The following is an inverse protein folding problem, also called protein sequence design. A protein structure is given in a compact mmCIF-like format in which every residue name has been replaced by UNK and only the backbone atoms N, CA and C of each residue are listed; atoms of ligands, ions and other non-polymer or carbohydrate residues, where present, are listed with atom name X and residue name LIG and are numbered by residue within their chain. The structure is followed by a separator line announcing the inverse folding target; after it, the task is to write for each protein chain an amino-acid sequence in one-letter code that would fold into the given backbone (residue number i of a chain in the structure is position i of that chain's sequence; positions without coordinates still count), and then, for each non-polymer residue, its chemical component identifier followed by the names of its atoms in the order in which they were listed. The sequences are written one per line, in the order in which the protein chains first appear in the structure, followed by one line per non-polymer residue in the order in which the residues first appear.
data_IF_769711821402
#
_entry.id   IF_769711821402
#
_cell.length_a   1.000
_cell.length_b   1.000
_cell.length_c   1.000
_cell.angle_alpha   90.00
_cell.angle_beta   90.00
_cell.angle_gamma   90.00
#
_symmetry.space_group_name_H-M   'P 1'
#
loop_
_entity.id
_entity.type
_entity.pdbx_description
1 polymer ?
#
# COMPACT_ATOMS: atom_id res chain seq x y z
N UNK A 1 9.69 14.05 -1.58
CA UNK A 1 9.97 13.11 -0.24
C UNK A 1 9.88 11.95 -1.04
N UNK A 2 10.80 11.12 -1.39
CA UNK A 2 10.71 9.74 -2.02
C UNK A 2 11.01 8.67 -0.63
N UNK A 3 10.07 7.41 -0.51
CA UNK A 3 10.39 6.39 0.58
C UNK A 3 10.49 5.38 0.15
N UNK A 4 11.08 4.59 0.63
CA UNK A 4 11.92 3.14 0.05
C UNK A 4 12.07 2.27 1.19
N UNK A 5 12.41 1.03 1.48
CA UNK A 5 13.15 -0.26 2.16
C UNK A 5 14.66 -0.06 1.66
N UNK A 6 15.36 -0.12 2.89
CA UNK A 6 16.96 -0.78 2.53
C UNK A 6 16.71 -1.56 3.51
N UNK A 7 18.48 -2.12 3.55
CA UNK A 7 19.05 -3.17 4.26
C UNK A 7 20.28 -2.08 4.59
N UNK A 8 20.87 -1.11 4.48
CA UNK A 8 22.24 0.17 4.34
C UNK A 8 22.33 0.06 5.93
N UNK A 9 21.54 -0.60 6.94
CA UNK A 9 22.52 -0.39 7.69
C UNK A 9 24.23 -1.22 8.36
N UNK A 10 24.64 -0.24 8.71
CA UNK A 10 26.13 -0.45 8.56
C UNK A 10 26.02 -1.12 10.46
N UNK A 11 25.42 -1.98 10.74
CA UNK A 11 25.53 -2.96 11.89
C UNK A 11 25.73 -4.30 11.37
N UNK A 12 26.84 -4.92 12.06
CA UNK A 12 27.53 -6.13 11.52
C UNK A 12 26.72 -7.17 11.77
N UNK A 13 25.11 -6.95 12.26
CA UNK A 13 24.47 -7.76 12.60
C UNK A 13 23.75 -9.34 11.88
N UNK A 14 24.50 -9.49 10.56
CA UNK A 14 24.51 -10.09 9.64
C UNK A 14 23.01 -11.06 9.31
N UNK A 15 21.45 -10.47 10.32
CA UNK A 15 20.68 -10.25 9.43
C UNK A 15 20.14 -8.87 9.38
N UNK A 16 20.11 -9.54 7.77
CA UNK A 16 19.80 -8.22 6.92
C UNK A 16 18.22 -7.14 7.39
N UNK A 17 17.92 -6.69 8.23
CA UNK A 17 16.57 -6.00 8.83
C UNK A 17 16.59 -4.67 7.95
N UNK A 18 15.37 -4.54 6.79
CA UNK A 18 14.95 -3.65 5.90
C UNK A 18 14.54 -2.89 6.94
N UNK A 19 14.93 -1.34 6.81
CA UNK A 19 14.44 -0.19 7.55
C UNK A 19 13.82 0.76 6.00
N UNK A 20 12.70 1.27 6.80
CA UNK A 20 12.08 2.64 6.27
C UNK A 20 12.72 3.62 6.12
N UNK A 21 13.26 4.23 4.73
CA UNK A 21 13.86 5.39 4.51
C UNK A 21 13.53 6.11 3.88
N UNK A 22 13.38 7.71 3.91
CA UNK A 22 12.70 8.80 3.50
C UNK A 22 14.24 9.40 3.08
N UNK A 23 14.28 10.42 2.07
CA UNK A 23 14.87 11.03 1.14
C UNK A 23 14.51 12.28 0.29
N UNK A 24 14.98 13.56 -0.16
CA UNK A 24 14.32 14.63 -0.30
C UNK A 24 14.42 14.02 -2.24
N UNK A 25 13.66 14.94 -2.99
CA UNK A 25 13.73 14.10 -4.38
C UNK A 25 15.31 14.71 -5.20
N UNK A 26 16.04 15.77 -4.62
CA UNK A 26 17.57 16.08 -4.97
C UNK A 26 18.19 14.83 -4.37
N UNK A 27 17.83 14.26 -3.62
CA UNK A 27 19.03 12.98 -2.79
C UNK A 27 19.37 13.73 -1.35
N UNK A 28 19.01 14.97 -0.86
CA UNK A 28 19.56 15.41 0.39
C UNK A 28 18.44 14.75 1.80
N UNK A 29 19.19 14.81 2.67
CA UNK A 29 17.94 14.40 3.72
C UNK A 29 17.60 12.90 3.84
N UNK A 30 18.54 11.88 3.77
CA UNK A 30 18.42 11.39 3.68
C UNK A 30 18.23 10.36 5.30
N UNK A 31 17.35 9.88 6.00
CA UNK A 31 17.04 9.52 6.99
C UNK A 31 16.33 8.39 6.95
N UNK A 32 16.38 7.27 8.22
CA UNK A 32 15.36 6.47 8.56
C UNK A 32 14.50 7.16 9.69
N UNK A 33 13.80 6.21 9.10
CA UNK A 33 12.42 6.97 10.13
C UNK A 33 12.10 5.75 10.96
N UNK A 34 12.01 5.08 11.27
CA UNK A 34 12.13 4.09 12.39
C UNK A 34 13.00 3.02 12.51
N UNK A 35 14.52 3.72 13.20
CA UNK A 35 15.48 2.94 13.16
C UNK A 35 15.17 2.11 14.24
N UNK A 36 15.83 0.47 14.23
CA UNK A 36 16.06 -0.29 14.53
C UNK A 36 14.32 -1.41 15.22
N UNK A 37 13.23 -1.41 14.13
CA UNK A 37 12.30 -1.75 14.02
C UNK A 37 12.66 -2.75 12.63
N UNK A 38 12.55 -3.98 13.17
CA UNK A 38 12.24 -5.00 12.49
C UNK A 38 12.80 -4.95 10.87
N UNK A 39 11.88 -6.02 9.71
CA UNK A 39 11.72 -6.26 8.30
C UNK A 39 10.34 -5.35 7.98
N UNK A 40 11.08 -4.11 7.87
CA UNK A 40 9.59 -3.56 6.92
C UNK A 40 9.88 -3.20 5.29
N UNK A 41 9.17 -3.31 4.54
CA UNK A 41 8.94 -2.93 3.41
C UNK A 41 7.88 -2.35 2.61
N UNK A 42 7.97 -2.09 1.33
CA UNK A 42 6.54 -1.32 0.58
C UNK A 42 5.96 -0.32 1.29
N UNK A 43 6.76 0.77 1.70
CA UNK A 43 6.31 2.21 2.53
C UNK A 43 5.79 2.98 1.08
N UNK A 44 4.46 3.61 1.42
CA UNK A 44 3.78 4.27 0.72
C UNK A 44 2.86 5.38 1.27
N UNK A 45 3.20 7.18 0.39
CA UNK A 45 2.93 8.04 0.99
C UNK A 45 1.12 8.17 1.08
N UNK A 46 0.59 8.69 2.20
CA UNK A 46 -0.72 9.27 2.36
C UNK A 46 -0.83 10.19 1.19
N UNK A 47 -1.98 10.62 0.99
CA UNK A 47 -2.62 11.64 -0.25
C UNK A 47 -1.40 12.96 0.22
N UNK A 48 -2.03 13.21 1.47
CA UNK A 48 -1.69 14.24 1.82
C UNK A 48 -0.02 14.60 2.31
N UNK A 49 0.71 13.23 2.28
CA UNK A 49 2.18 13.56 2.73
C UNK A 49 2.19 13.40 4.26
N UNK A 50 2.04 13.23 4.89
CA UNK A 50 1.59 13.57 6.40
C UNK A 50 2.53 12.10 7.05
N UNK A 51 1.85 11.01 6.24
CA UNK A 51 2.03 9.70 7.20
C UNK A 51 2.65 8.66 5.89
N UNK A 52 2.84 7.72 6.35
CA UNK A 52 3.41 6.51 5.52
C UNK A 52 2.38 4.91 5.74
N UNK A 53 2.40 4.21 5.21
CA UNK A 53 2.22 2.85 5.28
C UNK A 53 3.30 1.92 4.99
N UNK A 54 3.11 0.83 5.56
CA UNK A 54 4.39 -0.08 5.27
C UNK A 54 3.58 -1.53 5.88
N UNK A 55 4.70 -2.43 5.69
CA UNK A 55 4.61 -3.78 6.14
C UNK A 55 5.38 -3.84 6.95
N UNK A 56 4.89 -4.39 8.10
CA UNK A 56 5.86 -4.95 9.29
C UNK A 56 5.99 -6.53 9.72
N UNK A 57 6.65 -7.63 9.73
CA UNK A 57 6.76 -8.51 10.18
C UNK A 57 6.93 -8.89 11.85
N UNK A 58 7.65 -8.31 12.31
CA UNK A 58 7.70 -8.05 13.79
C UNK A 58 7.48 -6.96 14.91
N UNK A 59 6.79 -5.92 14.59
CA UNK A 59 6.23 -4.94 15.16
C UNK A 59 5.09 -5.48 15.71
N UNK A 60 4.84 -5.08 17.20
CA UNK A 60 3.73 -5.22 17.98
C UNK A 60 2.63 -4.59 17.59
N UNK A 61 1.25 -5.49 17.49
CA UNK A 61 0.63 -6.31 18.04
C UNK A 61 1.20 -7.93 17.30
N UNK A 62 1.16 -7.62 16.19
CA UNK A 62 1.46 -8.60 15.25
C UNK A 62 2.02 -7.99 13.57
N UNK A 63 2.35 -9.37 12.93
CA UNK A 63 2.95 -9.15 11.53
C UNK A 63 1.76 -8.53 10.93
N UNK A 64 2.06 -7.01 10.40
CA UNK A 64 0.71 -6.75 9.10
C UNK A 64 1.19 -5.30 8.89
N UNK A 65 0.32 -4.67 8.21
CA UNK A 65 0.21 -3.07 7.76
C UNK A 65 0.39 -2.61 9.17
N UNK A 66 0.96 -1.31 9.27
CA UNK A 66 0.78 0.10 10.21
C UNK A 66 0.96 1.47 9.60
N UNK A 67 0.72 2.39 9.80
CA UNK A 67 0.81 3.20 9.39
C UNK A 67 1.25 4.28 10.63
N UNK A 68 2.09 5.23 9.91
CA UNK A 68 2.76 5.94 11.14
C UNK A 68 3.13 7.31 10.30
N UNK A 69 3.32 8.69 11.40
CA UNK A 69 3.31 9.65 11.05
C UNK A 69 5.08 9.92 10.45
N UNK A 70 5.38 10.81 8.92
CA UNK A 70 7.00 10.72 8.45
C UNK A 70 7.63 11.03 9.60
N UNK A 71 7.18 11.98 10.59
CA UNK A 71 8.71 12.21 11.58
C UNK A 71 9.01 10.79 12.52
N UNK A 72 8.08 9.89 12.71
CA UNK A 72 8.63 9.06 13.74
C UNK A 72 7.43 8.31 14.26
N UNK A 73 6.38 9.37 14.59
CA UNK A 73 5.06 9.31 15.69
C UNK A 73 4.06 8.49 15.17
N UNK A 74 3.04 8.70 16.02
CA UNK A 74 1.88 7.74 15.73
C UNK A 74 1.77 7.00 14.97
N UNK A 75 2.33 5.67 15.19
CA UNK A 75 2.82 4.32 14.92
C UNK A 75 1.11 3.31 15.41
N UNK A 76 1.09 3.23 14.37
CA UNK A 76 -0.38 2.42 14.39
C UNK A 76 -0.72 1.26 13.77
N UNK A 77 -1.40 -0.18 14.65
CA UNK A 77 -1.36 -1.50 13.65
C UNK A 77 -2.89 -0.63 12.75
N UNK A 78 -3.16 -1.70 11.67
CA UNK A 78 -4.11 -1.04 10.81
C UNK A 78 -4.96 -2.64 10.37
N UNK A 79 -4.13 -3.80 10.31
CA UNK A 79 -4.75 -5.32 10.05
C UNK A 79 -3.36 -6.14 9.74
N UNK A 80 -4.18 -6.99 9.39
CA UNK A 80 -3.29 -8.33 8.88
C UNK A 80 -4.63 -8.86 8.25
N UNK A 81 -4.03 -10.22 7.09
CA UNK A 81 -5.00 -10.84 6.31
C UNK A 81 -3.76 -11.72 6.84
N UNK A 82 -4.16 -13.32 7.30
CA UNK A 82 -3.74 -14.36 7.70
C UNK A 82 -2.10 -14.23 7.91
N UNK A 83 -1.39 -14.53 7.87
CA UNK A 83 0.17 -14.45 7.62
C UNK A 83 0.59 -14.01 6.72
N UNK A 84 0.68 -13.29 5.95
CA UNK A 84 0.61 -12.33 4.92
C UNK A 84 0.19 -11.44 4.20
N UNK A 85 0.48 -9.93 4.56
CA UNK A 85 -0.04 -8.52 3.81
C UNK A 85 1.46 -8.08 3.63
N UNK A 86 1.04 -7.38 1.91
CA UNK A 86 2.12 -6.22 1.73
C UNK A 86 1.53 -5.54 0.52
N UNK A 87 2.13 -4.24 0.25
CA UNK A 87 2.08 -3.68 -1.15
C UNK A 87 0.85 -2.79 -0.76
N UNK A 88 0.79 -2.33 0.42
CA UNK A 88 -0.41 -1.30 1.23
C UNK A 88 0.27 -0.04 -0.34
N UNK A 89 -1.79 0.64 -0.29
CA UNK A 89 -2.33 1.40 -1.09
C UNK A 89 -3.14 2.40 -0.79
N UNK A 90 -2.54 3.63 -0.69
CA UNK A 90 -3.93 4.40 0.08
C UNK A 90 -4.80 4.76 -1.33
N UNK A 91 -6.04 5.19 -0.66
CA UNK A 91 -7.00 5.49 -1.27
C UNK A 91 -6.80 7.60 -1.46
N UNK A 92 -7.53 8.18 -2.17
CA UNK A 92 -7.23 9.24 -2.45
C UNK A 92 -7.64 10.19 -1.56
N UNK A 93 -8.49 10.16 -0.82
CA UNK A 93 -8.96 10.66 0.20
C UNK A 93 -8.50 10.24 1.73
N UNK A 94 -7.42 9.87 1.57
CA UNK A 94 -6.87 8.89 2.70
C UNK A 94 -7.48 8.32 3.89
N UNK A 95 -8.77 7.81 3.05
CA UNK A 95 -9.37 7.15 4.27
C UNK A 95 -9.62 5.66 4.76
N UNK A 96 -8.79 5.31 3.48
CA UNK A 96 -8.86 3.76 3.48
C UNK A 96 -7.24 3.60 2.82
N UNK A 97 -6.54 2.11 2.80
CA UNK A 97 -5.49 1.26 2.66
C UNK A 97 -5.89 -0.02 1.52
N UNK A 98 -6.02 -0.03 0.59
CA UNK A 98 -5.93 -1.68 -0.52
C UNK A 98 -4.38 -1.97 -0.18
N UNK A 99 -4.62 -3.51 -0.05
CA UNK A 99 -2.97 -3.97 0.53
C UNK A 99 -3.24 -5.61 0.18
N UNK A 100 -2.63 -6.33 -0.34
CA UNK A 100 -2.01 -7.76 -1.08
C UNK A 100 -2.23 -8.51 0.21
N UNK A 101 -3.32 -9.31 0.62
CA UNK A 101 -3.05 -10.46 1.43
C UNK A 101 -3.26 -11.99 1.43
N UNK A 102 -3.13 -12.72 2.17
CA UNK A 102 -3.31 -14.61 2.40
C UNK A 102 -3.50 -14.77 3.53
N UNK A 103 -4.73 -15.40 3.43
CA UNK A 103 -5.37 -16.17 4.77
C UNK A 103 -4.35 -17.23 5.34
N UNK A 104 -3.52 -17.92 4.43
CA UNK A 104 -2.72 -19.46 4.53
C UNK A 104 -1.24 -19.39 4.57
N UNK A 105 -0.46 -18.75 3.48
CA UNK A 105 0.82 -18.43 3.42
C UNK A 105 0.82 -17.41 2.62
N UNK A 106 2.69 -17.21 2.68
CA UNK A 106 3.07 -16.50 1.49
C UNK A 106 3.30 -17.03 0.39
N UNK A 107 3.41 -18.71 0.10
CA UNK A 107 3.22 -18.86 -1.16
C UNK A 107 2.04 -19.70 -2.02
N UNK A 108 0.58 -19.09 -1.04
CA UNK A 108 -0.91 -19.28 -1.60
C UNK A 108 -1.20 -18.03 -2.10
N UNK A 109 -2.30 -18.11 -2.96
CA UNK A 109 -2.71 -17.32 -3.92
C UNK A 109 -3.23 -16.06 -2.95
N UNK A 110 -2.64 -14.78 -3.39
CA UNK A 110 -2.73 -13.60 -2.82
C UNK A 110 -4.14 -12.91 -3.21
N UNK A 111 -5.29 -12.24 -2.50
CA UNK A 111 -5.92 -11.70 -2.91
C UNK A 111 -5.64 -9.82 -2.61
N UNK A 112 -6.97 -9.66 -3.02
CA UNK A 112 -7.06 -7.78 -2.30
C UNK A 112 -7.55 -7.81 -1.30
N UNK A 113 -7.51 -6.81 -0.42
CA UNK A 113 -8.41 -6.25 0.82
C UNK A 113 -7.94 -4.88 0.97
N UNK A 114 -8.81 -4.54 1.95
CA UNK A 114 -9.47 -2.71 2.17
C UNK A 114 -9.44 -3.06 3.23
N UNK A 115 -8.92 -1.94 4.20
CA UNK A 115 -9.08 -1.64 5.69
C UNK A 115 -8.95 -0.08 5.80
N UNK A 116 -9.73 -0.03 6.85
CA UNK A 116 -9.79 2.01 7.30
C UNK A 116 -8.41 2.40 7.28
N UNK A 117 -8.12 3.41 7.13
CA UNK A 117 -6.84 3.94 7.35
C UNK A 117 -6.39 4.57 8.65
N UNK A 118 -7.93 4.12 9.86
CA UNK A 118 -7.65 4.15 11.24
C UNK A 118 -7.28 3.09 11.80
N UNK A 119 -7.36 1.72 10.94
CA UNK A 119 -7.76 0.45 11.24
C UNK A 119 -9.08 -0.33 11.62
N UNK A 120 -9.51 -1.36 12.08
CA UNK A 120 -11.24 -2.01 11.94
C UNK A 120 -11.00 -3.66 11.13
N UNK A 121 -11.67 -3.59 10.97
CA UNK A 121 -11.74 -5.17 10.12
C UNK A 121 -11.91 -4.74 8.27
N UNK A 122 -10.99 -5.78 8.25
CA UNK A 122 -10.52 -5.81 6.87
C UNK A 122 -11.79 -6.43 5.90
N UNK A 123 -11.97 -5.51 4.93
CA UNK A 123 -12.65 -6.73 3.43
C UNK A 123 -12.04 -6.86 2.46
N UNK A 124 -12.68 -8.23 2.09
CA UNK A 124 -12.26 -9.35 0.80
C UNK A 124 -12.45 -8.60 -0.33
N UNK A 125 -11.71 -8.24 -1.44
CA UNK A 125 -12.24 -7.34 -2.62
C UNK A 125 -12.06 -8.21 -3.74
N UNK A 126 -11.20 -9.38 -3.99
CA UNK A 126 -11.34 -10.24 -4.62
C UNK A 126 -11.00 -11.59 -4.15
N UNK A 127 -11.71 -12.92 -4.66
CA UNK A 127 -11.51 -13.92 -4.74
C UNK A 127 -11.60 -15.04 -5.74
N UNK A 128 -10.20 -15.19 -6.38
CA UNK A 128 -9.74 -15.88 -7.12
C UNK A 128 -8.63 -17.09 -6.87
N UNK A 129 -9.10 -17.89 -7.40
CA UNK A 129 -7.34 -18.99 -7.18
C UNK A 129 -6.42 -18.88 -8.32
N UNK A 130 -5.93 -17.70 -8.68
CA UNK A 130 -4.69 -16.89 -9.03
C UNK A 130 -4.20 -15.48 -8.13
N UNK A 131 -2.86 -15.39 -8.46
CA UNK A 131 -2.22 -14.26 -7.46
C UNK A 131 -3.15 -13.01 -8.42
N UNK A 132 -3.21 -12.00 -6.96
CA UNK A 132 -3.68 -10.62 -7.32
C UNK A 132 -3.10 -10.10 -6.59
N UNK A 133 -2.05 -8.59 -7.00
CA UNK A 133 -0.63 -8.17 -6.34
C UNK A 133 -1.43 -6.68 -7.12
N UNK A 134 -0.07 -5.68 -6.49
CA UNK A 134 0.06 -4.07 -6.59
C UNK A 134 -1.43 -3.55 -6.83
N UNK A 135 -2.06 -3.22 -5.74
CA UNK A 135 -3.23 -2.73 -5.45
C UNK A 135 -2.76 -1.01 -5.85
N UNK A 136 -3.40 -0.05 -6.75
CA UNK A 136 -3.54 0.84 -6.84
C UNK A 136 -4.62 1.62 -7.13
N UNK A 137 -5.12 2.87 -6.09
CA UNK A 137 -6.32 3.65 -6.03
C UNK A 137 -6.38 4.90 -7.68
N UNK A 138 -7.27 4.39 -8.36
CA UNK A 138 -7.74 5.83 -8.77
C UNK A 138 -8.25 7.13 -8.35
N UNK A 139 -7.03 8.00 -8.40
CA UNK A 139 -7.45 9.32 -8.13
C UNK A 139 -8.59 10.34 -9.60
N UNK A 140 -9.88 10.50 -9.13
CA UNK A 140 -10.11 11.40 -9.86
C UNK A 140 -9.58 12.71 -10.15
N UNK A 141 -9.32 13.22 -9.19
CA UNK A 141 -8.95 14.76 -9.22
C UNK A 141 -7.90 14.92 -9.99
N UNK A 142 -7.26 13.80 -10.24
CA UNK A 142 -5.88 14.32 -11.70
C UNK A 142 -6.94 13.35 -12.82
N UNK A 143 -7.30 12.68 -12.88
CA UNK A 143 -8.43 12.86 -14.28
C UNK A 143 -8.93 13.71 -14.82
N UNK A 144 -8.67 15.02 -14.21
CA UNK A 144 -8.83 15.95 -15.03
C UNK A 144 -8.48 16.44 -16.19
N UNK A 145 -9.20 15.87 -17.24
CA UNK A 145 -8.59 15.63 -18.72
C UNK A 145 -7.76 17.66 -19.04
N UNK A 146 -6.13 17.28 -19.53
CA UNK A 146 -5.83 18.13 -19.94
C UNK A 146 -6.59 18.25 -21.50
N UNK A 147 -7.73 18.57 -21.68
CA UNK A 147 -8.12 18.60 -23.13
C UNK A 147 -7.42 20.24 -23.71
N UNK A 148 -6.14 20.17 -24.31
CA UNK A 148 -6.45 21.36 -25.67
C UNK A 148 -7.69 21.27 -26.25
N UNK A 149 -8.24 22.37 -25.88
CA UNK A 149 -9.57 23.42 -26.73
C UNK A 149 -10.04 22.24 -27.75
N UNK A 150 -11.21 21.84 -28.25
CA UNK A 150 -11.76 21.35 -28.90
C UNK A 150 -11.82 20.49 -29.43
N UNK A 151 -12.62 18.59 -28.58
CA UNK A 151 -12.97 18.24 -29.33
C UNK A 151 -13.25 17.12 -28.62
N UNK A 152 -15.07 16.85 -28.24
CA UNK A 152 -15.24 15.69 -27.18
C UNK A 152 -14.92 14.31 -27.25
N UNK A 153 -14.59 13.84 -26.16
CA UNK A 153 -13.90 12.35 -26.25
C UNK A 153 -15.36 11.43 -26.61
N UNK A 154 -15.44 11.05 -27.81
CA UNK A 154 -16.48 9.58 -28.07
C UNK A 154 -16.23 8.67 -27.46
N UNK A 155 -16.87 8.12 -25.88
CA UNK A 155 -16.53 6.99 -25.63
C UNK A 155 -17.22 6.10 -26.54
N UNK A 156 -16.78 4.97 -27.05
CA UNK A 156 -17.68 3.69 -27.87
C UNK A 156 -17.40 2.79 -27.39
N UNK A 157 -18.69 1.80 -27.02
CA UNK A 157 -18.32 0.46 -26.60
C UNK A 157 -19.83 -0.10 -26.32
N UNK A 158 -19.88 -0.70 -27.47
CA UNK A 158 -21.55 -1.35 -27.21
C UNK A 158 -21.26 -2.86 -26.15
N UNK A 159 -22.27 -2.29 -24.97
CA UNK A 159 -22.54 -4.09 -24.21
C UNK A 159 -23.71 -4.80 -24.89
N UNK A 160 -22.94 -5.93 -25.45
CA UNK A 160 -24.17 -6.93 -26.12
C UNK A 160 -24.41 -7.40 -24.65
N UNK A 161 -25.60 -7.30 -24.93
CA UNK A 161 -26.43 -8.13 -23.53
C UNK A 161 -27.12 -9.28 -24.45
N UNK A 162 -26.31 -10.65 -24.15
CA UNK A 162 -26.91 -11.53 -24.47
C UNK A 162 -27.97 -12.06 -23.18
N UNK A 163 -29.00 -12.39 -23.77
CA UNK A 163 -29.87 -13.30 -22.71
C UNK A 163 -30.00 -14.86 -22.48
N UNK A 164 -29.85 -15.45 -22.13
CA UNK A 164 -30.33 -17.13 -22.35
C UNK A 164 -31.90 -17.13 -23.06
N UNK A 165 -32.18 -17.73 -24.16
CA UNK A 165 -33.46 -18.03 -24.32
C UNK A 165 -33.93 -18.75 -23.72
N UNK A 166 -35.63 -19.09 -23.69
CA UNK A 166 -36.53 -19.73 -23.21
C UNK A 166 -36.09 -21.48 -22.85
#
# INVERSE_FOLDING_TARGET
RIAFDSNARDDDSGIGDREIYVVDADGRRLRAIMPHAAVESSPTWSPDGSRLAFYSSRLAPAPGIYVMDVDGGGLRFIGQVGLFATRPSWSPDGSRIAFVGSLLSADLPHDIYVVAAVGGPERQLTEHPSLDADPAWYDPAFARSVHPLGRDLTSWGWLRRIAPGR
#
